data_IF_125738471951
#
_entry.id   IF_125738471951
#
_cell.length_a   1.000
_cell.length_b   1.000
_cell.length_c   1.000
_cell.angle_alpha   90.00
_cell.angle_beta   90.00
_cell.angle_gamma   90.00
#
_symmetry.space_group_name_H-M   'P 1'
#
loop_
_entity.id
_entity.type
_entity.pdbx_description
1 polymer ?
#
# COMPACT_ATOMS: atom_id res chain seq x y z
N UNK A 1 -0.74 -4.75 -14.70
CA UNK A 1 -0.08 -5.68 -13.74
C UNK A 1 -0.59 -5.26 -12.22
N UNK A 2 -0.31 -6.67 -11.44
CA UNK A 2 -0.52 -5.81 -10.53
C UNK A 2 0.21 -5.71 -9.81
N UNK A 3 -0.24 -4.21 -8.99
CA UNK A 3 0.40 -3.24 -8.13
C UNK A 3 0.47 -3.75 -6.55
N UNK A 4 0.12 -4.52 -5.87
CA UNK A 4 0.60 -5.10 -4.59
C UNK A 4 0.57 -4.34 -3.54
N UNK A 5 1.09 -3.91 -2.64
CA UNK A 5 1.54 -2.93 -1.64
C UNK A 5 1.94 -1.70 -1.99
N UNK A 6 1.98 -1.74 -3.53
CA UNK A 6 1.60 0.14 -3.92
C UNK A 6 0.20 0.49 -4.00
N UNK A 7 -0.81 -0.42 -4.02
CA UNK A 7 -2.09 -0.47 -3.56
C UNK A 7 -2.25 0.49 -2.38
N UNK A 8 -1.54 0.38 -1.68
CA UNK A 8 -1.44 0.81 -0.34
C UNK A 8 -1.03 2.11 -0.17
N UNK A 9 -0.45 3.10 -1.23
CA UNK A 9 0.07 3.99 -1.59
C UNK A 9 -1.44 4.94 -2.11
N UNK A 10 -2.26 4.18 -2.96
CA UNK A 10 -4.06 4.57 -3.44
C UNK A 10 -4.63 4.78 -2.14
N UNK A 11 -4.67 3.59 -1.25
CA UNK A 11 -5.25 3.62 0.14
C UNK A 11 -5.17 5.54 0.81
N UNK A 12 -3.73 5.64 1.43
CA UNK A 12 -3.64 6.54 2.08
C UNK A 12 -3.72 7.44 1.46
N UNK A 13 -4.16 7.84 0.07
CA UNK A 13 -3.93 9.10 -0.49
C UNK A 13 -5.51 9.88 -0.68
N UNK A 14 -5.96 8.09 -0.74
CA UNK A 14 -7.82 7.68 -0.49
C UNK A 14 -8.29 8.53 0.90
N UNK A 15 -7.61 7.81 1.72
CA UNK A 15 -7.76 8.31 3.26
C UNK A 15 -7.57 9.49 3.88
N UNK A 16 -6.94 10.15 3.22
CA UNK A 16 -6.20 11.68 3.44
C UNK A 16 -7.07 12.78 2.40
N UNK A 17 -7.41 12.56 1.09
CA UNK A 17 -8.55 13.30 0.20
C UNK A 17 -9.60 13.09 1.11
N UNK A 18 -10.24 11.86 2.07
CA UNK A 18 -11.33 11.83 2.97
C UNK A 18 -11.22 12.85 4.38
N UNK A 19 -9.50 12.91 5.18
CA UNK A 19 -9.34 13.65 5.91
C UNK A 19 -9.41 15.17 5.38
N UNK A 20 -9.25 15.35 4.03
CA UNK A 20 -9.31 16.95 3.48
C UNK A 20 -10.52 17.53 3.67
N UNK A 21 -11.60 16.69 3.44
CA UNK A 21 -13.23 16.61 3.08
C UNK A 21 -14.21 16.42 4.59
N UNK A 22 -12.79 16.37 5.13
CA UNK A 22 -13.62 16.36 6.86
C UNK A 22 -14.38 15.12 7.15
N UNK A 23 -14.23 14.15 6.33
CA UNK A 23 -14.87 12.91 6.79
C UNK A 23 -14.26 11.65 7.34
N UNK A 24 -13.24 11.89 7.27
CA UNK A 24 -12.16 11.36 8.49
C UNK A 24 -11.34 11.91 8.79
N UNK A 25 -10.60 11.51 10.60
CA UNK A 25 -9.91 12.93 11.50
C UNK A 25 -8.39 11.53 11.17
N UNK A 26 -6.97 12.38 10.99
CA UNK A 26 -6.30 11.54 10.67
C UNK A 26 -5.70 11.12 12.37
N UNK A 27 -5.81 12.16 13.40
CA UNK A 27 -5.01 12.10 15.05
C UNK A 27 -6.05 12.03 15.61
N UNK A 28 -7.34 11.71 15.34
CA UNK A 28 -8.26 11.25 16.81
C UNK A 28 -8.59 9.34 16.33
N UNK A 29 -8.35 8.78 17.69
CA UNK A 29 -8.64 7.53 17.75
C UNK A 29 -9.79 7.24 17.10
N UNK A 30 -9.74 6.28 16.10
CA UNK A 30 -11.01 5.54 15.29
C UNK A 30 -12.14 5.01 16.35
N UNK A 31 -13.28 5.03 16.13
CA UNK A 31 -14.15 4.70 16.79
C UNK A 31 -14.34 3.22 17.11
N UNK A 32 -13.95 3.13 18.93
CA UNK A 32 -14.21 2.01 19.42
C UNK A 32 -12.16 1.62 19.50
N UNK A 33 -11.75 2.12 18.78
CA UNK A 33 -10.23 1.92 18.76
C UNK A 33 -9.28 2.50 19.55
N UNK A 34 -8.07 1.89 20.13
CA UNK A 34 -6.93 2.36 20.55
C UNK A 34 -5.96 3.03 19.72
N UNK A 35 -6.05 3.21 18.65
CA UNK A 35 -5.18 3.95 17.56
C UNK A 35 -6.00 4.78 16.75
N UNK A 36 -4.98 5.65 15.37
CA UNK A 36 -5.69 7.16 14.92
C UNK A 36 -5.21 5.80 13.55
N UNK A 37 -6.39 7.19 12.68
CA UNK A 37 -5.87 7.08 11.18
C UNK A 37 -4.38 6.64 10.72
N UNK A 38 -3.42 7.53 11.33
CA UNK A 38 -2.09 8.28 10.75
C UNK A 38 -1.45 6.75 11.32
N UNK A 39 -1.81 6.59 12.42
CA UNK A 39 -1.27 5.47 13.04
C UNK A 39 -1.38 3.71 12.41
N UNK A 40 -2.63 4.00 11.94
CA UNK A 40 -2.72 2.89 10.67
C UNK A 40 -1.84 2.74 9.43
N UNK A 41 -1.70 4.02 9.04
CA UNK A 41 -1.14 4.21 7.47
C UNK A 41 0.01 4.70 7.63
N UNK A 42 0.97 4.99 8.97
CA UNK A 42 2.31 4.82 8.85
C UNK A 42 2.89 3.39 9.89
N UNK A 43 1.97 2.45 9.46
CA UNK A 43 1.89 0.93 10.22
C UNK A 43 2.95 0.84 11.77
N UNK A 44 2.07 1.93 12.71
CA UNK A 44 2.80 2.06 13.87
C UNK A 44 1.50 1.94 14.91
N UNK A 45 0.57 1.44 14.61
CA UNK A 45 -0.56 1.19 15.47
C UNK A 45 -0.75 -0.39 16.26
N UNK A 46 0.33 -1.26 15.92
CA UNK A 46 0.51 -2.12 17.01
C UNK A 46 -0.55 -3.74 16.35
N UNK A 47 -1.34 -3.14 14.88
CA UNK A 47 -2.12 -4.23 14.54
C UNK A 47 -1.59 -5.51 13.55
N UNK A 48 -1.53 -6.62 14.14
CA UNK A 48 -0.87 -7.77 13.38
C UNK A 48 -1.33 -8.38 12.06
N UNK A 49 -0.30 -8.63 11.55
CA UNK A 49 -0.29 -9.35 10.20
C UNK A 49 -0.55 -10.60 9.87
N UNK A 50 -1.22 -10.96 8.33
CA UNK A 50 -1.44 -12.54 8.43
C UNK A 50 -0.48 -13.41 7.71
N UNK A 51 0.64 -12.04 6.98
CA UNK A 51 1.38 -12.53 6.20
C UNK A 51 2.63 -13.71 6.80
N UNK A 52 2.51 -13.88 8.14
CA UNK A 52 3.61 -14.67 9.02
C UNK A 52 2.13 -16.25 9.22
N UNK A 53 1.17 -16.52 8.75
CA UNK A 53 -0.02 -17.70 9.21
C UNK A 53 0.60 -18.35 8.20
N UNK A 54 1.23 -19.53 8.58
CA UNK A 54 1.33 -20.82 7.72
C UNK A 54 0.03 -21.93 6.93
N UNK A 55 -1.37 -21.64 7.85
CA UNK A 55 -2.65 -21.39 7.55
C UNK A 55 -3.04 -20.88 5.84
N UNK A 56 -2.57 -19.69 6.39
CA UNK A 56 -2.87 -19.08 4.82
C UNK A 56 -1.96 -19.49 3.44
N UNK A 57 -0.55 -19.24 3.65
CA UNK A 57 0.42 -19.51 2.57
C UNK A 57 -0.35 -21.03 2.19
N UNK A 58 -0.77 -22.46 3.35
CA UNK A 58 -1.15 -23.25 2.43
C UNK A 58 -2.39 -23.39 1.52
N UNK A 59 -3.38 -22.31 2.27
CA UNK A 59 -4.92 -22.20 1.83
C UNK A 59 -4.72 -21.41 0.02
N UNK A 60 -3.71 -20.09 0.14
CA UNK A 60 -3.31 -20.08 -1.19
C UNK A 60 -2.45 -20.75 -1.74
N UNK A 61 -1.77 -21.26 -1.75
CA UNK A 61 -1.08 -22.74 -2.71
C UNK A 61 -2.06 -23.61 -2.68
N UNK A 62 -2.88 -24.01 -2.23
CA UNK A 62 -4.10 -24.72 -2.36
C UNK A 62 -5.07 -24.49 -3.07
N UNK A 63 -5.25 -22.99 -3.87
CA UNK A 63 -6.43 -22.12 -4.82
C UNK A 63 -7.59 -22.68 -3.53
N UNK A 64 -7.71 -22.29 -2.59
CA UNK A 64 -9.05 -22.23 -1.80
C UNK A 64 -8.96 -20.85 -2.03
N UNK A 65 -10.63 -20.51 -1.77
CA UNK A 65 -11.34 -19.25 -1.79
C UNK A 65 -10.60 -18.42 -0.41
N UNK A 66 -10.51 -17.01 -0.11
CA UNK A 66 -9.95 -16.29 0.50
C UNK A 66 -11.00 -16.42 1.99
N UNK A 67 -10.87 -16.69 3.46
CA UNK A 67 -11.43 -16.69 4.32
C UNK A 67 -12.10 -15.72 4.52
N UNK A 68 -13.45 -15.40 4.93
CA UNK A 68 -14.35 -14.29 5.12
C UNK A 68 -13.08 -13.33 6.42
N UNK A 69 -13.57 -11.65 6.56
CA UNK A 69 -12.86 -10.81 7.36
C UNK A 69 -12.44 -11.37 8.79
N UNK A 70 -13.60 -11.83 8.99
CA UNK A 70 -14.09 -12.12 10.63
C UNK A 70 -13.33 -13.55 10.82
N UNK A 71 -12.75 -14.14 10.13
CA UNK A 71 -11.94 -15.69 10.53
C UNK A 71 -10.66 -15.29 10.16
N UNK A 72 -10.09 -14.42 9.00
CA UNK A 72 -9.08 -13.56 8.85
C UNK A 72 -8.51 -12.87 10.79
N UNK A 73 -9.45 -12.13 11.90
CA UNK A 73 -8.79 -11.30 12.38
C UNK A 73 -8.83 -11.82 13.62
N UNK A 74 -9.53 -13.55 13.41
CA UNK A 74 -9.58 -14.31 14.64
C UNK A 74 -7.97 -14.57 14.31
N UNK A 75 -7.91 -15.35 13.14
CA UNK A 75 -6.58 -15.82 12.89
C UNK A 75 -5.47 -15.34 13.45
N UNK A 76 -5.48 -13.74 13.13
CA UNK A 76 -4.19 -13.36 13.49
C UNK A 76 -4.42 -12.53 14.96
N UNK A 77 -5.54 -12.89 15.58
CA UNK A 77 -5.60 -12.05 16.89
C UNK A 77 -5.77 -10.43 17.22
N UNK A 78 -6.66 -9.81 15.96
CA UNK A 78 -6.58 -8.94 15.93
C UNK A 78 -7.04 -7.34 17.12
N UNK A 79 -7.35 -8.19 18.16
CA UNK A 79 -8.04 -7.59 19.41
C UNK A 79 -6.71 -7.46 20.45
N UNK A 80 -5.38 -7.96 20.19
CA UNK A 80 -3.79 -8.50 20.66
C UNK A 80 -3.34 -7.16 20.07
N UNK A 81 -3.07 -6.16 20.27
CA UNK A 81 -1.78 -5.10 19.34
C UNK A 81 -0.40 -5.89 20.23
N UNK A 82 0.21 -5.69 19.25
CA UNK A 82 1.40 -6.37 19.36
C UNK A 82 2.25 -5.06 19.68
N UNK A 83 2.34 -3.88 20.22
CA UNK A 83 2.58 -2.77 20.81
C UNK A 83 1.74 -1.71 20.86
N UNK A 84 1.55 -1.16 21.73
CA UNK A 84 0.79 0.32 22.07
C UNK A 84 1.30 1.03 21.27
N UNK A 85 0.04 1.55 20.11
CA UNK A 85 -0.16 2.45 19.07
C UNK A 85 1.05 3.67 19.62
N UNK A 86 1.58 4.39 18.47
CA UNK A 86 2.69 5.17 18.18
C UNK A 86 4.11 4.30 19.56
N UNK A 87 4.06 3.68 19.68
CA UNK A 87 5.21 3.66 20.37
C UNK A 87 6.17 2.27 19.66
N UNK A 88 5.57 1.63 18.52
CA UNK A 88 6.17 0.54 17.93
C UNK A 88 6.03 0.76 16.41
N UNK A 89 6.94 0.36 15.58
CA UNK A 89 6.50 0.08 14.28
C UNK A 89 6.78 -1.52 13.66
N UNK A 90 5.19 -2.09 12.67
CA UNK A 90 5.48 -3.10 12.23
C UNK A 90 4.64 -3.30 11.30
N UNK A 91 5.11 -3.77 10.22
CA UNK A 91 4.03 -3.42 8.46
C UNK A 91 3.00 -4.75 8.67
N UNK A 92 2.10 -3.86 8.72
CA UNK A 92 0.43 -4.47 8.96
C UNK A 92 -0.43 -4.08 7.66
N UNK A 93 -0.97 -5.76 6.91
CA UNK A 93 -1.40 -5.51 6.08
C UNK A 93 -3.45 -5.53 6.68
N UNK A 94 -3.18 -5.89 7.64
CA UNK A 94 -4.59 -5.95 8.18
C UNK A 94 -4.79 -4.61 9.38
N UNK A 95 -3.72 -4.00 9.26
CA UNK A 95 -4.21 -2.49 9.51
C UNK A 95 -4.42 -1.38 8.30
N UNK A 96 -3.92 -1.68 6.76
CA UNK A 96 -4.14 -1.58 5.86
C UNK A 96 -6.00 -2.05 5.11
N UNK A 97 -6.22 -3.16 5.93
CA UNK A 97 -7.63 -3.28 5.71
C UNK A 97 -8.82 -2.37 6.71
N UNK A 98 -8.57 -2.29 7.72
CA UNK A 98 -9.03 -1.36 8.61
C UNK A 98 -9.53 0.22 8.18
N UNK A 99 -8.10 0.39 7.44
CA UNK A 99 -8.19 2.02 6.63
C UNK A 99 -9.08 2.23 5.45
N UNK A 100 -9.39 0.82 4.23
CA UNK A 100 -9.88 0.22 3.52
C UNK A 100 -11.31 0.71 3.98
N UNK A 101 -11.33 -0.61 5.09
CA UNK A 101 -12.68 0.03 5.67
C UNK A 101 -13.53 0.93 5.97
N UNK A 102 -12.67 1.45 6.61
CA UNK A 102 -13.12 3.20 7.13
C UNK A 102 -13.47 3.73 5.78
N UNK A 103 -12.49 4.30 4.36
CA UNK A 103 -13.03 4.49 3.59
C UNK A 103 -14.56 3.96 2.90
N UNK A 104 -14.45 2.57 2.63
CA UNK A 104 -15.59 2.31 2.38
C UNK A 104 -17.16 2.73 3.19
N UNK A 105 -17.18 2.50 4.48
CA UNK A 105 -17.75 2.97 5.30
C UNK A 105 -18.09 4.88 5.31
N UNK A 106 -17.16 5.35 5.20
CA UNK A 106 -17.07 6.85 4.90
C UNK A 106 -17.65 7.24 3.58
N UNK A 107 -17.32 6.54 2.42
CA UNK A 107 -17.70 6.81 0.89
C UNK A 107 -19.49 6.16 0.53
N UNK A 108 -19.73 5.30 1.82
CA UNK A 108 -21.34 4.27 1.08
C UNK A 108 -20.96 3.28 -0.16
N UNK A 109 -19.46 3.06 -0.46
CA UNK A 109 -19.04 1.89 -1.70
C UNK A 109 -18.14 1.02 -1.63
N UNK A 110 -18.50 -0.30 -2.95
CA UNK A 110 -16.59 -0.43 -2.39
C UNK A 110 -15.26 0.10 -2.44
N UNK A 111 -14.61 -0.42 -2.80
CA UNK A 111 -12.49 -0.01 -2.78
C UNK A 111 -12.85 0.61 -4.08
N UNK A 112 -12.90 -0.16 -4.89
CA UNK A 112 -12.88 0.60 -6.45
C UNK A 112 -13.38 1.45 -7.25
N UNK A 113 -14.81 1.38 -6.30
CA UNK A 113 -15.55 2.95 -6.99
C UNK A 113 -14.82 4.11 -5.81
N UNK A 114 -14.43 3.54 -4.76
CA UNK A 114 -13.74 5.01 -3.53
C UNK A 114 -12.03 5.65 -4.16
N UNK A 115 -11.85 4.44 -4.89
CA UNK A 115 -10.40 5.04 -5.32
C UNK A 115 -10.99 5.66 -6.76
N UNK A 116 -11.84 5.39 -7.52
CA UNK A 116 -11.89 5.56 -8.89
C UNK A 116 -12.15 7.69 -8.82
N UNK A 117 -13.35 7.89 -7.45
CA UNK A 117 -13.45 9.02 -7.12
C UNK A 117 -12.56 9.48 -6.62
N UNK A 118 -11.53 8.93 -5.81
CA UNK A 118 -10.99 10.05 -4.84
C UNK A 118 -9.51 10.47 -5.44
N UNK A 119 -8.98 9.12 -6.03
CA UNK A 119 -7.83 9.04 -6.88
C UNK A 119 -7.42 9.25 -8.20
N UNK A 120 -8.28 8.12 -8.90
CA UNK A 120 -7.66 8.09 -10.34
C UNK A 120 -8.57 8.75 -11.24
N UNK A 121 -9.61 9.32 -11.18
CA UNK A 121 -10.18 10.17 -11.45
C UNK A 121 -9.76 12.02 -11.84
N UNK A 122 -9.48 12.37 -10.21
CA UNK A 122 -8.80 13.21 -9.79
C UNK A 122 -7.36 13.59 -10.54
N UNK A 123 -6.44 12.46 -10.24
CA UNK A 123 -5.36 12.72 -11.03
C UNK A 123 -5.49 11.95 -12.71
N UNK A 124 -6.90 11.78 -13.72
CA UNK A 124 -6.67 11.43 -14.77
C UNK A 124 -6.10 10.36 -14.85
N UNK A 125 -6.62 9.38 -14.69
CA UNK A 125 -6.05 7.65 -14.53
C UNK A 125 -7.52 6.84 -14.81
N UNK A 126 -7.48 6.55 -15.74
CA UNK A 126 -8.37 5.45 -16.44
C UNK A 126 -8.34 4.23 -16.51
N UNK A 127 -7.25 3.50 -16.87
CA UNK A 127 -6.33 2.13 -17.00
C UNK A 127 -6.34 1.13 -15.49
N UNK A 128 -6.57 1.73 -14.36
CA UNK A 128 -6.75 1.26 -13.18
C UNK A 128 -8.01 0.68 -12.62
N UNK A 129 -8.22 -0.60 -11.71
CA UNK A 129 -9.08 -0.81 -10.82
C UNK A 129 -8.74 -1.83 -9.67
N UNK A 130 -9.51 -1.69 -8.58
CA UNK A 130 -9.57 -3.11 -7.86
C UNK A 130 -9.52 -4.21 -8.40
N UNK A 131 -8.86 -5.14 -7.96
CA UNK A 131 -9.63 -6.48 -8.61
C UNK A 131 -10.17 -7.15 -7.01
N UNK A 132 -11.34 -7.78 -7.81
CA UNK A 132 -12.56 -8.20 -6.91
C UNK A 132 -12.75 -9.81 -6.77
N UNK A 133 -12.65 -10.54 -8.05
CA UNK A 133 -13.02 -12.04 -8.26
C UNK A 133 -12.24 -12.03 -9.34
N UNK A 134 -11.47 -13.15 -9.27
CA UNK A 134 -10.69 -14.16 -10.20
C UNK A 134 -10.60 -13.62 -11.53
N UNK A 135 -11.78 -13.62 -12.20
CA UNK A 135 -12.15 -12.91 -13.54
C UNK A 135 -11.29 -11.68 -13.59
N UNK A 136 -11.23 -10.79 -12.65
CA UNK A 136 -10.90 -9.25 -12.81
C UNK A 136 -9.67 -9.30 -12.99
N UNK A 137 -8.37 -10.69 -12.79
CA UNK A 137 -7.34 -11.21 -13.25
C UNK A 137 -6.54 -11.61 -14.39
N UNK A 138 -7.98 -11.97 -15.55
CA UNK A 138 -7.71 -12.54 -16.51
C UNK A 138 -7.10 -11.93 -17.85
N UNK A 139 -7.50 -10.35 -17.70
CA UNK A 139 -5.93 -9.66 -18.33
C UNK A 139 -4.82 -9.02 -17.80
N UNK A 140 -4.37 -9.85 -16.27
CA UNK A 140 -3.57 -8.86 -15.67
C UNK A 140 -1.65 -10.50 -15.71
N UNK A 141 -1.23 -9.55 -15.83
CA UNK A 141 0.47 -10.45 -15.75
C UNK A 141 0.49 -10.81 -14.32
N UNK A 142 -0.22 -11.94 -14.00
CA UNK A 142 -0.13 -12.57 -12.81
C UNK A 142 1.01 -13.88 -12.55
N UNK A 143 1.60 -14.09 -13.90
CA UNK A 143 2.69 -14.94 -13.94
C UNK A 143 2.14 -16.58 -13.43
N UNK A 144 2.83 -17.34 -13.07
CA UNK A 144 2.43 -18.48 -12.18
C UNK A 144 1.39 -18.52 -11.56
N UNK A 145 1.29 -17.39 -10.68
CA UNK A 145 -0.07 -17.20 -9.93
C UNK A 145 -1.49 -16.43 -10.85
N UNK A 146 -1.56 -16.86 -12.08
CA UNK A 146 -2.80 -17.06 -13.13
C UNK A 146 -3.90 -17.31 -11.85
N UNK A 147 -4.22 -18.36 -11.42
CA UNK A 147 -5.22 -18.94 -10.29
C UNK A 147 -5.14 -18.29 -9.83
N UNK A 148 -4.69 -16.78 -8.83
CA UNK A 148 -4.48 -16.23 -7.92
C UNK A 148 -5.99 -15.73 -7.69
N UNK A 149 -6.52 -16.04 -5.93
CA UNK A 149 -7.79 -14.79 -5.38
C UNK A 149 -7.45 -13.48 -5.23
N UNK A 150 -8.42 -12.83 -5.87
CA UNK A 150 -7.62 -10.70 -4.75
C UNK A 150 -8.06 -10.80 -3.66
N UNK A 151 -8.99 -11.47 -3.28
CA UNK A 151 -9.51 -11.34 -2.01
C UNK A 151 -8.38 -11.92 -0.53
N UNK A 152 -7.42 -12.88 -1.25
CA UNK A 152 -6.16 -12.95 -0.43
C UNK A 152 -5.69 -11.55 -0.07
N UNK A 153 -5.15 -10.76 -0.59
CA UNK A 153 -4.87 -8.90 -0.53
C UNK A 153 -6.23 -8.73 0.25
N UNK A 154 -6.08 -8.71 1.39
CA UNK A 154 -7.30 -8.14 1.98
C UNK A 154 -7.58 -6.83 2.04
N UNK A 155 -6.41 -6.07 2.11
CA UNK A 155 -6.77 -4.48 1.73
C UNK A 155 -7.00 -3.75 0.32
N UNK A 156 -6.90 -4.92 -0.72
CA UNK A 156 -7.20 -4.63 -1.84
C UNK A 156 -6.50 -4.76 -2.66
N UNK A 157 -6.35 -5.36 -4.21
CA UNK A 157 -5.24 -5.44 -5.13
C UNK A 157 -5.57 -4.55 -6.16
N UNK A 158 -4.96 -3.48 -6.29
CA UNK A 158 -4.88 -2.54 -7.79
C UNK A 158 -4.35 -2.73 -8.63
N UNK A 159 -4.51 -3.16 -9.91
CA UNK A 159 -4.31 -3.84 -11.06
C UNK A 159 -3.97 -2.57 -11.91
N UNK A 160 -3.28 -2.54 -13.03
CA UNK A 160 -3.40 -1.57 -14.21
C UNK A 160 -1.77 -1.70 -14.94
N UNK A 161 -2.13 -0.61 -15.96
CA UNK A 161 -0.88 -0.21 -16.77
C UNK A 161 0.30 0.43 -15.36
N UNK A 162 1.72 -0.29 -16.16
CA UNK A 162 2.74 0.68 -15.19
C UNK A 162 3.06 1.63 -15.23
N UNK A 163 2.78 2.35 -16.38
CA UNK A 163 2.95 4.11 -16.91
C UNK A 163 1.73 4.45 -15.88
N UNK A 164 0.66 4.03 -15.69
CA UNK A 164 -0.43 4.59 -15.17
C UNK A 164 0.00 4.34 -13.13
N UNK A 165 0.70 3.38 -12.41
CA UNK A 165 1.47 3.54 -11.18
C UNK A 165 2.12 4.56 -10.96
N UNK A 166 3.57 4.64 -12.36
CA UNK A 166 4.40 5.54 -12.28
C UNK A 166 3.67 7.26 -12.25
N UNK A 167 2.76 7.67 -13.05
CA UNK A 167 1.60 8.98 -12.89
C UNK A 167 0.98 8.77 -11.91
N UNK A 168 0.29 8.25 -11.29
CA UNK A 168 -0.61 8.43 -10.16
C UNK A 168 0.68 9.10 -9.00
N UNK A 169 1.86 8.12 -8.85
CA UNK A 169 2.46 8.60 -7.62
C UNK A 169 3.14 9.80 -8.31
N UNK A 170 3.63 10.16 -9.19
CA UNK A 170 4.15 11.79 -9.72
C UNK A 170 3.40 12.74 -9.56
N UNK A 171 1.98 12.53 -9.74
CA UNK A 171 0.75 13.58 -9.53
C UNK A 171 0.02 13.63 -8.40
N UNK A 172 0.21 12.39 -7.58
CA UNK A 172 0.22 12.59 -6.41
C UNK A 172 0.88 13.64 -5.27
N UNK A 173 2.52 13.37 -5.58
CA UNK A 173 3.70 14.08 -5.15
C UNK A 173 3.79 15.19 -5.57
N UNK A 174 3.08 15.75 -6.89
CA UNK A 174 3.60 17.30 -7.07
C UNK A 174 2.58 18.09 -7.86
N UNK A 175 1.08 17.34 -7.77
CA UNK A 175 -0.16 18.16 -7.52
C UNK A 175 -1.13 18.43 -7.03
N UNK A 176 -1.81 18.78 -6.93
CA UNK A 176 -2.55 19.46 -5.66
C UNK A 176 -3.79 18.48 -5.02
N UNK A 177 -3.90 17.15 -5.55
CA UNK A 177 -4.64 16.06 -5.14
C UNK A 177 -4.65 16.75 -3.22
N UNK A 178 -3.98 16.47 -2.69
CA UNK A 178 -3.36 16.66 -1.02
C UNK A 178 -3.35 18.03 -0.79
N UNK A 179 -3.70 19.10 -0.30
CA UNK A 179 -3.14 20.25 0.69
C UNK A 179 -1.63 20.35 0.86
N UNK A 180 -1.04 20.98 0.90
CA UNK A 180 0.20 21.41 1.35
C UNK A 180 0.32 20.17 2.94
N UNK A 181 -0.01 21.20 3.99
CA UNK A 181 -0.31 20.09 5.10
C UNK A 181 -0.59 18.63 5.04
N UNK A 182 -1.26 17.94 4.36
CA UNK A 182 -1.34 17.08 4.27
C UNK A 182 -0.26 16.08 3.42
N UNK A 183 -0.01 16.44 2.36
CA UNK A 183 1.19 15.67 1.78
C UNK A 183 2.02 15.99 2.28
N UNK A 184 2.92 16.89 3.36
CA UNK A 184 3.40 17.12 4.18
C UNK A 184 3.56 16.15 5.40
N UNK A 185 2.55 15.72 5.61
CA UNK A 185 2.06 14.26 6.49
C UNK A 185 2.38 12.88 6.25
N UNK A 186 2.21 13.38 4.67
CA UNK A 186 1.83 11.66 3.71
C UNK A 186 3.78 11.45 3.75
N UNK A 187 4.48 12.55 3.53
CA UNK A 187 5.79 12.66 3.28
C UNK A 187 6.37 12.46 4.62
N UNK A 188 5.85 12.78 6.08
CA UNK A 188 6.45 12.77 7.45
C UNK A 188 6.78 10.82 7.57
N UNK A 189 8.15 10.54 7.49
CA UNK A 189 8.32 9.11 7.67
C UNK A 189 8.84 8.93 9.22
N UNK A 190 7.54 8.01 9.19
CA UNK A 190 8.87 7.17 10.73
C UNK A 190 10.65 6.50 10.55
N UNK A 191 11.38 6.98 10.98
CA UNK A 191 12.42 6.42 10.62
C UNK A 191 12.84 4.92 10.82
N UNK A 192 13.25 4.15 10.40
CA UNK A 192 13.50 2.53 10.45
C UNK A 192 14.47 2.00 10.50
N UNK A 193 15.11 3.46 10.45
CA UNK A 193 17.22 3.03 10.58
C UNK A 193 17.60 2.65 9.40
N UNK A 194 18.96 1.78 9.12
CA UNK A 194 19.95 1.83 8.30
C UNK A 194 19.30 1.02 6.89
N UNK A 195 20.27 0.27 6.26
CA UNK A 195 20.16 -0.22 5.49
C UNK A 195 18.95 -1.57 5.34
N UNK A 196 18.32 -1.59 4.28
CA UNK A 196 17.85 -2.58 4.18
C UNK A 196 18.53 -3.84 3.31
N UNK A 197 18.64 -5.10 4.12
CA UNK A 197 19.40 -6.43 3.26
C UNK A 197 18.95 -6.72 2.32
N UNK A 198 19.79 -6.71 1.15
CA UNK A 198 19.54 -7.25 -0.04
C UNK A 198 18.40 -5.96 -1.23
N UNK A 199 19.10 -5.05 -0.53
CA UNK A 199 17.86 -4.06 -1.59
C UNK A 199 18.46 -2.76 -1.60
N UNK A 200 18.92 -1.77 -2.29
CA UNK A 200 19.27 -0.76 -2.36
C UNK A 200 18.55 0.74 -1.74
N UNK A 201 18.81 0.31 -0.26
CA UNK A 201 18.40 1.26 0.67
C UNK A 201 19.88 1.36 1.43
N UNK A 202 19.87 2.84 1.67
CA UNK A 202 20.49 3.01 2.93
C UNK A 202 20.44 3.27 4.29
N UNK A 203 19.15 4.06 4.49
CA UNK A 203 18.26 4.37 4.89
C UNK A 203 16.45 4.09 4.60
N UNK A 204 15.94 3.46 5.75
CA UNK A 204 14.30 3.48 5.45
C UNK A 204 14.10 3.91 6.33
N UNK A 205 12.58 4.51 5.93
CA UNK A 205 11.30 5.18 6.78
C UNK A 205 10.06 4.83 6.29
N UNK A 206 9.10 4.90 6.93
CA UNK A 206 7.80 5.20 6.81
C UNK A 206 6.82 6.05 6.82
N UNK A 207 6.21 7.35 5.66
CA UNK A 207 4.98 7.55 5.44
C UNK A 207 4.13 7.20 5.85
N UNK A 208 2.93 7.85 5.71
CA UNK A 208 1.32 7.72 5.38
C UNK A 208 1.48 7.14 4.06
N UNK A 209 1.26 5.55 3.75
CA UNK A 209 1.44 4.43 2.50
C UNK A 209 3.03 5.27 1.62
N UNK A 210 3.88 5.28 2.31
CA UNK A 210 4.80 5.41 1.39
C UNK A 210 6.04 4.55 2.48
N UNK A 211 6.99 4.47 1.26
CA UNK A 211 8.55 3.83 2.16
C UNK A 211 9.26 4.93 1.79
N UNK A 212 9.99 5.86 2.80
CA UNK A 212 10.44 6.67 2.37
C UNK A 212 12.39 6.46 2.58
N UNK A 213 13.15 6.87 1.88
CA UNK A 213 14.67 7.47 2.78
C UNK A 213 15.13 7.69 1.22
N UNK A 214 16.79 6.71 1.75
CA UNK A 214 18.04 7.18 0.94
C UNK A 214 18.35 5.83 0.21
N UNK A 215 18.40 5.82 -1.42
CA UNK A 215 18.86 4.78 -2.54
C UNK A 215 20.52 4.93 -2.07
N UNK A 216 21.23 3.68 -2.72
CA UNK A 216 22.72 3.60 -3.06
C UNK A 216 23.33 4.61 -2.96
N UNK A 217 22.94 5.69 -4.27
CA UNK A 217 23.81 7.02 -4.46
C UNK A 217 23.65 7.93 -3.38
N UNK A 218 22.86 7.60 -2.52
CA UNK A 218 22.82 9.26 -1.45
C UNK A 218 21.03 10.03 -1.79
N UNK A 219 20.75 9.87 -2.67
CA UNK A 219 19.28 10.74 -3.18
C UNK A 219 18.31 9.59 -2.43
N UNK A 220 17.23 10.76 -2.23
CA UNK A 220 15.74 10.90 -1.31
C UNK A 220 15.09 9.88 -2.21
N UNK A 221 14.58 8.88 -2.11
CA UNK A 221 13.46 7.68 -2.71
C UNK A 221 12.38 8.47 -2.10
N UNK A 222 11.02 8.47 -2.60
CA UNK A 222 9.67 7.80 -1.70
C UNK A 222 8.84 7.61 -2.61
N UNK A 223 7.90 6.49 -2.04
CA UNK A 223 7.08 5.83 -3.09
C UNK A 223 6.45 4.18 -2.09
N UNK A 224 6.62 2.77 -3.48
CA UNK A 224 6.26 1.79 -2.46
C UNK A 224 6.65 0.35 -3.44
N UNK A 225 7.21 -0.52 -2.87
CA UNK A 225 7.86 -2.10 -3.34
C UNK A 225 6.36 -2.74 -2.81
N UNK A 226 6.14 -3.25 -3.91
CA UNK A 226 5.10 -4.17 -3.83
C UNK A 226 5.12 -6.06 -4.63
N UNK A 227 5.59 -6.45 -3.39
CA UNK A 227 5.28 -8.11 -3.52
C UNK A 227 4.17 -9.14 -3.77
N UNK A 228 3.70 -9.88 -4.67
CA UNK A 228 2.93 -11.29 -4.44
C UNK A 228 3.46 -12.31 -5.11
N UNK A 229 2.19 -13.18 -4.87
CA UNK A 229 2.09 -14.81 -6.13
C UNK A 229 2.72 -13.97 -7.41
N UNK A 230 4.24 -13.99 -7.98
CA UNK A 230 4.15 -14.42 -9.24
C UNK A 230 4.71 -13.00 -9.83
N UNK A 231 5.35 -11.73 -9.17
CA UNK A 231 5.54 -10.87 -9.28
C UNK A 231 5.83 -9.95 -8.32
N UNK A 232 6.65 -9.25 -8.56
CA UNK A 232 7.14 -7.83 -7.46
C UNK A 232 7.26 -6.73 -8.57
N UNK A 233 6.63 -5.09 -7.85
CA UNK A 233 7.12 -3.87 -8.85
C UNK A 233 7.26 -3.14 -7.33
N UNK A 234 8.06 -1.90 -8.45
CA UNK A 234 8.31 -0.81 -7.47
C UNK A 234 8.13 0.37 -8.34
N UNK A 235 7.36 1.58 -7.43
CA UNK A 235 6.97 2.60 -7.85
C UNK A 235 7.53 3.71 -7.26
N UNK A 236 8.56 4.70 -7.23
CA UNK A 236 9.27 5.35 -6.59
C UNK A 236 9.57 6.84 -7.22
N UNK A 237 9.65 7.98 -6.39
CA UNK A 237 9.74 9.17 -7.12
C UNK A 237 11.08 9.68 -6.09
N UNK A 238 11.98 10.28 -7.25
CA UNK A 238 13.14 11.08 -7.07
C UNK A 238 13.32 12.46 -7.02
N UNK A 239 12.77 13.21 -6.05
CA UNK A 239 12.59 14.60 -5.82
C UNK A 239 14.03 15.53 -7.11
N UNK A 240 14.87 15.24 -6.41
CA UNK A 240 16.05 15.95 -6.51
C UNK A 240 16.44 15.55 -8.42
N UNK A 241 15.80 14.84 -8.67
CA UNK A 241 15.87 14.22 -10.38
C UNK A 241 14.52 14.60 -11.18
N UNK A 242 13.86 15.04 -10.14
CA UNK A 242 12.34 15.60 -10.61
C UNK A 242 11.63 14.49 -11.37
N UNK A 243 11.76 13.09 -11.09
CA UNK A 243 11.01 11.75 -11.81
C UNK A 243 10.69 10.88 -11.03
N UNK A 244 10.09 10.46 -11.61
CA UNK A 244 9.20 8.96 -10.82
C UNK A 244 9.40 7.73 -11.52
N UNK A 245 9.48 6.93 -11.63
CA UNK A 245 10.27 5.41 -11.87
C UNK A 245 9.00 4.30 -11.40
N UNK A 246 8.60 3.57 -12.54
CA UNK A 246 7.54 2.16 -12.18
C UNK A 246 8.48 0.88 -13.15
N UNK A 247 8.93 -0.07 -12.24
CA UNK A 247 9.11 -0.99 -12.60
C UNK A 247 8.77 -2.51 -12.28
N UNK A 248 8.61 -3.60 -12.85
CA UNK A 248 7.61 -4.51 -12.59
C UNK A 248 8.82 -5.93 -13.15
N UNK A 249 8.71 -6.97 -12.15
CA UNK A 249 9.10 -8.30 -12.65
C UNK A 249 8.30 -9.63 -12.37
N UNK A 250 8.14 -10.26 -13.45
CA UNK A 250 7.40 -11.35 -12.89
C UNK A 250 8.77 -12.41 -11.97
N UNK A 251 9.21 -12.06 -11.50
CA UNK A 251 10.04 -12.81 -10.51
C UNK A 251 9.71 -12.06 -8.93
N UNK A 252 10.30 -13.00 -7.85
CA UNK A 252 10.16 -12.21 -6.61
C UNK A 252 11.47 -11.40 -6.17
N UNK A 253 12.24 -10.80 -7.18
CA UNK A 253 13.40 -9.97 -6.54
C UNK A 253 12.79 -8.66 -6.68
N UNK A 254 12.55 -8.45 -5.29
CA UNK A 254 12.41 -6.66 -4.58
C UNK A 254 14.01 -5.85 -5.36
N UNK A 255 14.97 -6.39 -4.84
CA UNK A 255 16.25 -5.69 -5.30
C UNK A 255 16.62 -5.18 -6.45
N UNK A 256 15.94 -6.17 -7.45
CA UNK A 256 16.16 -5.84 -9.13
C UNK A 256 15.10 -4.37 -9.34
N UNK A 257 13.60 -4.64 -9.09
CA UNK A 257 13.13 -3.37 -9.36
C UNK A 257 13.83 -2.49 -9.02
N UNK A 258 13.63 -2.13 -7.39
CA UNK A 258 13.88 -1.00 -6.64
C UNK A 258 15.43 -0.56 -7.46
N UNK A 259 16.08 -1.31 -7.51
CA UNK A 259 17.58 -1.05 -8.10
C UNK A 259 17.67 -0.43 -9.46
N UNK A 260 16.39 -0.96 -10.31
CA UNK A 260 16.27 -0.06 -11.39
C UNK A 260 15.28 1.43 -11.14
N UNK A 261 14.32 1.25 -10.04
CA UNK A 261 13.98 2.30 -9.76
C UNK A 261 14.39 3.75 -8.98
N UNK A 262 15.92 2.91 -8.48
CA UNK A 262 16.60 4.16 -8.28
C UNK A 262 18.54 4.41 -8.57
N UNK A 263 18.50 3.67 -9.51
CA UNK A 263 19.20 3.77 -10.78
C UNK A 263 20.03 5.31 -11.34
N UNK A 264 18.02 5.87 -11.67
CA UNK A 264 18.22 7.05 -12.71
C UNK A 264 17.70 8.02 -11.69
#
# INVERSE_FOLDING_TARGET
>A
MPWWSFTKTLIAAAALVLVRDGRLQLDTHMPGRRFTLRQLLQNRAGVPNYGGLAAYHRDVAANRDPWPVAELLRAVDADQLRFSPGEGWEYSNVGYLLVRQAIEEACGSDLDHALKRLVFAPLGIAGARVALARADLADVAMGEAASYHPGWVYHGLAVGPIGDAASILDRLLTGDLLPAPLLAAMCDAHPLGGPVEGRPWQTAGYGLGLMIGTGRVGQRVLGHTGGGPGSVIAVYRCPARNRTIAAFSPSADENAVESFAFAD
#
